data_IF_352914831892
#
_entry.id   IF_352914831892
#
_cell.length_a   1.000
_cell.length_b   1.000
_cell.length_c   1.000
_cell.angle_alpha   90.00
_cell.angle_beta   90.00
_cell.angle_gamma   90.00
#
_symmetry.space_group_name_H-M   'P 1'
#
loop_
_entity.id
_entity.type
_entity.pdbx_description
1 polymer ?
#
# COMPACT_ATOMS: atom_id res chain seq x y z
N UNK A 1 -34.60 15.81 -18.57
CA UNK A 1 -33.75 16.54 -17.15
C UNK A 1 -34.61 17.08 -16.11
N UNK A 2 -34.38 15.85 -15.15
CA UNK A 2 -35.21 15.19 -13.92
C UNK A 2 -35.05 16.12 -12.74
N UNK A 3 -33.88 16.99 -12.75
CA UNK A 3 -33.18 18.00 -11.85
C UNK A 3 -32.16 19.16 -13.01
N UNK A 4 -32.54 20.13 -12.05
CA UNK A 4 -31.72 21.92 -12.48
C UNK A 4 -30.47 21.97 -11.23
N UNK A 5 -30.11 20.93 -10.27
CA UNK A 5 -28.94 20.93 -9.74
C UNK A 5 -27.94 20.59 -10.14
N UNK A 6 -26.93 21.03 -9.91
CA UNK A 6 -25.04 21.33 -10.64
C UNK A 6 -24.96 19.89 -10.94
N UNK A 7 -25.31 19.97 -12.53
CA UNK A 7 -25.11 18.62 -13.47
C UNK A 7 -23.96 18.53 -13.61
N UNK A 8 -22.87 17.74 -13.18
CA UNK A 8 -21.56 16.89 -13.85
C UNK A 8 -22.27 16.11 -14.94
N UNK A 9 -23.20 15.78 -15.35
CA UNK A 9 -23.42 14.90 -16.68
C UNK A 9 -23.95 13.66 -16.76
N UNK A 10 -23.96 12.70 -15.90
CA UNK A 10 -24.49 11.27 -15.53
C UNK A 10 -24.40 10.86 -14.20
N UNK A 11 -24.70 11.58 -13.13
CA UNK A 11 -25.41 11.41 -11.77
C UNK A 11 -25.70 12.32 -11.02
N UNK A 12 -26.51 11.74 -10.44
CA UNK A 12 -27.44 13.04 -9.49
C UNK A 12 -28.04 12.31 -8.27
N UNK A 13 -27.23 12.78 -7.38
CA UNK A 13 -27.48 12.46 -5.73
C UNK A 13 -28.79 11.91 -5.57
N UNK A 14 -29.48 13.13 -5.62
CA UNK A 14 -30.74 12.91 -4.96
C UNK A 14 -32.29 12.46 -5.99
N UNK A 15 -31.62 12.53 -7.23
CA UNK A 15 -32.56 11.71 -7.95
C UNK A 15 -32.45 10.25 -7.65
N UNK A 16 -31.40 9.69 -8.24
CA UNK A 16 -30.89 8.43 -7.77
C UNK A 16 -31.30 7.67 -6.33
N UNK A 17 -30.58 8.11 -5.52
CA UNK A 17 -31.54 7.80 -3.95
C UNK A 17 -32.62 7.71 -3.63
N UNK A 18 -33.49 8.36 -4.68
CA UNK A 18 -35.00 7.99 -4.78
C UNK A 18 -35.69 6.74 -5.65
N UNK A 19 -34.63 6.85 -7.07
CA UNK A 19 -34.39 5.56 -7.54
C UNK A 19 -34.82 4.08 -6.96
N UNK A 20 -33.56 4.42 -6.45
CA UNK A 20 -33.31 3.46 -5.12
C UNK A 20 -33.88 2.95 -4.03
N UNK A 21 -34.60 4.15 -3.59
CA UNK A 21 -35.96 4.08 -2.42
C UNK A 21 -36.45 3.22 -3.18
N UNK A 22 -37.18 3.77 -4.08
CA UNK A 22 -38.23 2.82 -5.08
C UNK A 22 -38.49 1.34 -5.36
N UNK A 23 -37.23 0.99 -5.24
CA UNK A 23 -36.46 -0.24 -5.44
C UNK A 23 -36.58 -0.87 -4.36
N UNK A 24 -36.00 -0.57 -3.23
CA UNK A 24 -35.77 -0.86 -1.62
C UNK A 24 -36.75 -2.36 -1.06
N UNK A 25 -38.01 -2.18 -2.16
CA UNK A 25 -38.87 -3.77 -1.76
C UNK A 25 -38.96 -4.05 -2.80
N UNK A 26 -38.52 -4.11 -4.06
CA UNK A 26 -38.27 -5.54 -4.95
C UNK A 26 -36.57 -6.56 -4.82
N UNK A 27 -36.15 -6.08 -3.76
CA UNK A 27 -34.72 -7.41 -3.56
C UNK A 27 -34.97 -7.09 -1.84
N UNK A 28 -33.86 -8.82 -1.23
CA UNK A 28 -33.93 -8.95 -0.19
C UNK A 28 -32.81 -9.63 -0.09
N UNK A 29 -31.74 -9.44 1.14
CA UNK A 29 -30.69 -10.79 1.06
C UNK A 29 -31.37 -11.48 2.17
N UNK A 30 -32.19 -11.57 2.93
CA UNK A 30 -32.92 -11.96 3.92
C UNK A 30 -32.17 -11.70 5.57
N UNK A 31 -31.58 -10.69 5.33
CA UNK A 31 -30.47 -10.44 6.62
C UNK A 31 -30.64 -8.48 6.60
N UNK A 32 -31.46 -8.33 7.74
CA UNK A 32 -31.95 -6.87 8.03
C UNK A 32 -30.53 -5.97 8.22
N UNK A 33 -29.20 -6.51 8.47
CA UNK A 33 -28.00 -5.73 8.61
C UNK A 33 -27.82 -5.36 7.12
N UNK A 34 -27.47 -6.21 6.40
CA UNK A 34 -26.79 -6.29 5.30
C UNK A 34 -28.14 -5.50 4.41
N UNK A 35 -29.59 -5.73 4.33
CA UNK A 35 -30.11 -5.23 3.35
C UNK A 35 -30.13 -3.52 4.06
N UNK A 36 -29.88 -2.88 5.21
CA UNK A 36 -29.53 -1.68 5.82
C UNK A 36 -28.37 -1.19 4.99
N UNK A 37 -27.64 -2.10 5.48
CA UNK A 37 -25.80 -1.60 4.80
C UNK A 37 -26.03 -0.99 3.14
N UNK A 38 -26.69 -2.08 2.84
CA UNK A 38 -26.80 -1.71 0.94
C UNK A 38 -27.39 -0.67 0.55
N UNK A 39 -28.36 -0.52 1.40
CA UNK A 39 -29.28 0.57 0.68
C UNK A 39 -28.98 2.25 1.44
N UNK A 40 -28.08 2.10 2.51
CA UNK A 40 -27.32 3.07 3.51
C UNK A 40 -26.18 3.74 1.99
N UNK A 41 -25.88 2.33 1.44
CA UNK A 41 -24.50 2.55 0.68
C UNK A 41 -25.21 3.61 -0.36
N UNK A 42 -26.34 3.23 -1.38
CA UNK A 42 -27.14 3.32 -2.08
C UNK A 42 -27.62 5.44 -2.05
N UNK A 43 -27.82 5.14 -0.73
CA UNK A 43 -28.26 6.73 -0.33
C UNK A 43 -27.12 7.91 -0.36
N UNK A 44 -26.14 6.90 -0.21
CA UNK A 44 -24.91 7.67 0.02
C UNK A 44 -24.05 8.47 -1.19
N UNK A 45 -24.66 7.47 -2.21
CA UNK A 45 -23.48 7.40 -3.42
C UNK A 45 -23.23 8.64 -4.31
N UNK A 46 -22.42 9.25 -4.23
CA UNK A 46 -22.42 10.15 -4.77
C UNK A 46 -21.38 10.15 -7.21
N UNK A 47 -21.71 8.70 -7.04
CA UNK A 47 -21.28 8.45 -8.43
C UNK A 47 -21.87 7.00 -8.72
N UNK A 48 -21.76 6.48 -9.52
CA UNK A 48 -22.10 5.61 -10.13
C UNK A 48 -21.00 4.20 -9.69
N UNK A 49 -19.96 4.60 -9.49
CA UNK A 49 -19.40 3.70 -8.92
C UNK A 49 -18.78 3.35 -7.34
N UNK A 50 -19.12 4.37 -7.12
CA UNK A 50 -19.91 4.03 -5.23
C UNK A 50 -20.98 2.82 -4.93
N UNK A 51 -21.46 2.80 -6.19
CA UNK A 51 -23.02 1.90 -5.46
C UNK A 51 -22.45 0.53 -5.42
N UNK A 52 -23.03 -0.06 -4.41
CA UNK A 52 -23.17 -1.50 -4.35
C UNK A 52 -24.17 -2.07 -4.38
N UNK A 53 -24.70 -2.92 -5.12
CA UNK A 53 -26.24 -3.62 -4.73
C UNK A 53 -26.13 -4.75 -4.15
N UNK A 54 -27.34 -5.72 -3.97
CA UNK A 54 -27.66 -7.43 -3.74
C UNK A 54 -27.79 -7.93 -4.67
N UNK A 55 -26.76 -8.67 -5.12
CA UNK A 55 -26.92 -9.40 -6.34
C UNK A 55 -26.97 -11.11 -6.07
N UNK A 56 -28.21 -11.28 -6.98
CA UNK A 56 -29.10 -12.73 -6.87
C UNK A 56 -27.86 -14.06 -7.27
N UNK A 57 -27.53 -14.69 -6.73
CA UNK A 57 -26.16 -15.92 -6.88
C UNK A 57 -26.30 -16.59 -8.50
N UNK A 58 -27.73 -16.31 -8.77
CA UNK A 58 -27.91 -16.93 -10.14
C UNK A 58 -27.58 -16.23 -11.64
N UNK A 59 -27.03 -14.60 -11.41
CA UNK A 59 -26.27 -14.16 -11.93
C UNK A 59 -25.36 -14.19 -12.65
N UNK A 60 -24.27 -15.07 -11.67
CA UNK A 60 -23.24 -15.22 -11.97
C UNK A 60 -22.86 -16.74 -12.32
N UNK A 61 -22.40 -16.58 -13.64
CA UNK A 61 -21.93 -18.31 -14.49
C UNK A 61 -20.83 -18.47 -14.22
N UNK A 62 -20.28 -19.99 -14.93
CA UNK A 62 -19.00 -20.26 -14.79
C UNK A 62 -18.06 -19.80 -13.62
N UNK A 63 -18.55 -20.10 -12.58
CA UNK A 63 -18.26 -20.10 -10.95
C UNK A 63 -17.28 -21.44 -10.61
N UNK A 64 -16.01 -20.48 -10.87
CA UNK A 64 -14.30 -21.43 -10.11
C UNK A 64 -13.61 -20.84 -9.17
N UNK A 65 -13.54 -21.99 -8.57
CA UNK A 65 -12.16 -21.60 -7.36
C UNK A 65 -11.13 -21.10 -7.71
N UNK A 66 -10.59 -19.78 -7.51
CA UNK A 66 -9.23 -19.25 -8.31
C UNK A 66 -8.41 -19.09 -6.99
N UNK A 67 -8.54 -19.17 -5.71
CA UNK A 67 -7.25 -19.37 -3.97
C UNK A 67 -8.49 -19.21 -3.24
N UNK A 68 -7.62 -19.95 -2.20
CA UNK A 68 -8.14 -20.34 -0.82
C UNK A 68 -6.79 -19.68 -0.17
N UNK A 69 -7.09 -18.76 1.08
CA UNK A 69 -6.39 -18.58 2.14
C UNK A 69 -6.78 -18.60 3.53
N UNK A 70 -6.00 -18.28 4.35
CA UNK A 70 -6.31 -18.13 5.84
C UNK A 70 -7.44 -17.49 6.39
N UNK A 71 -8.45 -16.63 5.14
CA UNK A 71 -9.60 -15.60 5.59
C UNK A 71 -10.54 -15.50 4.76
N UNK A 72 -10.27 -16.97 3.82
CA UNK A 72 -11.83 -17.20 2.97
C UNK A 72 -11.10 -18.17 1.49
N UNK A 73 -12.09 -17.84 0.68
CA UNK A 73 -12.18 -19.12 -0.19
C UNK A 73 -12.25 -17.80 -1.80
N UNK A 74 -11.38 -17.68 -2.78
CA UNK A 74 -11.92 -16.48 -3.68
C UNK A 74 -12.10 -17.78 -5.31
N UNK A 75 -13.50 -17.05 -5.91
CA UNK A 75 -13.98 -17.80 -6.88
C UNK A 75 -14.14 -16.65 -7.88
N UNK A 76 -13.98 -16.73 -9.08
CA UNK A 76 -13.78 -16.34 -10.52
C UNK A 76 -15.69 -16.65 -10.45
N UNK A 77 -16.26 -15.75 -11.08
CA UNK A 77 -17.52 -15.53 -11.99
C UNK A 77 -17.67 -15.05 -12.88
N UNK A 78 -18.25 -15.04 -13.86
CA UNK A 78 -18.90 -14.08 -14.91
C UNK A 78 -20.21 -13.64 -14.46
N UNK A 79 -20.47 -11.92 -14.21
CA UNK A 79 -21.87 -11.63 -14.01
C UNK A 79 -22.49 -11.42 -15.39
N UNK A 80 -23.63 -11.97 -15.97
CA UNK A 80 -24.95 -11.95 -16.93
C UNK A 80 -24.82 -10.38 -17.02
N UNK A 81 -25.37 -9.64 -16.57
CA UNK A 81 -26.13 -8.36 -16.57
C UNK A 81 -24.95 -6.98 -16.46
N UNK A 82 -24.01 -7.35 -15.49
CA UNK A 82 -23.25 -6.25 -14.78
C UNK A 82 -23.72 -5.60 -13.86
N UNK A 83 -22.80 -4.34 -13.59
CA UNK A 83 -23.32 -3.30 -12.55
C UNK A 83 -23.83 -2.22 -13.47
N UNK A 84 -24.61 -1.93 -11.84
CA UNK A 84 -25.26 -0.46 -12.62
C UNK A 84 -24.32 0.64 -13.23
N UNK A 85 -24.82 1.20 -14.21
CA UNK A 85 -24.60 2.49 -14.72
C UNK A 85 -25.28 3.40 -14.56
N UNK A 86 -26.49 3.68 -15.08
CA UNK A 86 -26.85 5.13 -15.00
C UNK A 86 -28.61 4.84 -14.72
N UNK A 87 -29.30 5.52 -14.55
CA UNK A 87 -30.74 5.27 -14.75
C UNK A 87 -31.10 5.79 -16.16
N UNK A 88 -31.92 5.11 -16.74
CA UNK A 88 -32.84 5.25 -17.98
C UNK A 88 -34.19 5.73 -17.59
N UNK A 89 -34.18 7.19 -18.16
CA UNK A 89 -35.61 8.05 -17.59
C UNK A 89 -36.78 7.47 -18.47
N UNK A 90 -36.16 7.12 -19.50
CA UNK A 90 -37.31 6.73 -20.48
C UNK A 90 -38.21 5.07 -20.40
N UNK A 91 -36.99 4.46 -20.22
CA UNK A 91 -37.50 3.46 -19.48
C UNK A 91 -37.84 2.97 -18.70
N UNK A 92 -37.30 3.90 -17.20
CA UNK A 92 -37.63 3.85 -15.93
C UNK A 92 -36.98 2.29 -15.07
N UNK A 93 -35.86 2.26 -15.66
CA UNK A 93 -34.99 1.49 -15.44
C UNK A 93 -33.46 1.37 -14.87
N UNK A 94 -32.67 0.74 -14.49
CA UNK A 94 -31.43 0.93 -14.43
C UNK A 94 -30.39 0.36 -15.86
N UNK A 95 -30.14 1.27 -16.30
CA UNK A 95 -28.94 0.55 -17.15
C UNK A 95 -27.91 0.23 -16.58
N UNK A 96 -27.20 -1.30 -17.11
CA UNK A 96 -26.23 -1.94 -16.52
C UNK A 96 -24.99 -2.13 -18.13
N UNK A 97 -23.59 -1.91 -17.13
CA UNK A 97 -22.84 -1.92 -17.91
C UNK A 97 -22.24 -3.64 -18.22
N UNK A 98 -22.12 -3.77 -19.17
CA UNK A 98 -21.56 -4.98 -19.56
C UNK A 98 -20.09 -5.12 -19.88
N UNK A 99 -19.41 -4.31 -19.93
CA UNK A 99 -18.13 -4.18 -20.60
C UNK A 99 -17.45 -5.10 -19.58
N UNK A 100 -17.53 -5.33 -18.58
CA UNK A 100 -16.67 -6.29 -17.49
C UNK A 100 -17.81 -6.98 -16.90
N UNK A 101 -17.83 -7.77 -17.36
CA UNK A 101 -18.21 -9.08 -16.76
C UNK A 101 -18.02 -9.65 -15.65
N UNK A 102 -16.07 -9.56 -15.75
CA UNK A 102 -15.47 -10.57 -14.34
C UNK A 102 -15.56 -10.32 -13.29
N UNK A 103 -16.02 -11.07 -12.31
CA UNK A 103 -15.70 -10.63 -11.14
C UNK A 103 -15.52 -11.54 -9.82
N UNK A 104 -15.09 -11.36 -8.77
CA UNK A 104 -13.85 -12.56 -7.73
C UNK A 104 -15.46 -11.88 -6.59
N UNK A 105 -16.04 -13.25 -6.53
CA UNK A 105 -16.78 -13.31 -5.18
C UNK A 105 -15.42 -14.21 -3.91
N UNK A 106 -15.66 -13.34 -3.14
CA UNK A 106 -14.57 -13.60 -1.50
C UNK A 106 -15.93 -14.09 -0.69
N UNK A 107 -15.51 -15.53 -0.74
CA UNK A 107 -16.12 -16.33 0.08
C UNK A 107 -15.45 -16.39 1.52
N UNK A 108 -15.96 -15.93 2.48
CA UNK A 108 -15.31 -16.09 3.95
C UNK A 108 -15.65 -17.25 4.63
N UNK A 109 -14.57 -17.79 5.19
CA UNK A 109 -14.76 -19.40 5.97
C UNK A 109 -15.80 -19.06 7.56
N UNK A 110 -16.11 -20.20 7.68
CA UNK A 110 -17.09 -20.36 8.64
C UNK A 110 -17.00 -20.10 9.86
N UNK A 111 -15.37 -20.18 10.14
CA UNK A 111 -15.00 -19.32 11.42
C UNK A 111 -15.41 -18.38 12.00
N UNK A 112 -15.00 -17.13 10.81
CA UNK A 112 -14.99 -15.75 10.40
C UNK A 112 -16.12 -15.30 11.44
N UNK A 113 -15.72 -14.09 12.26
CA UNK A 113 -16.78 -13.36 12.95
C UNK A 113 -17.55 -12.50 12.17
N UNK A 114 -19.15 -12.57 11.77
CA UNK A 114 -20.11 -11.79 10.75
C UNK A 114 -19.47 -10.30 11.23
N UNK A 115 -18.98 -9.79 12.05
CA UNK A 115 -18.73 -8.71 12.37
C UNK A 115 -17.40 -7.91 11.64
N UNK A 116 -16.20 -9.31 12.03
CA UNK A 116 -15.32 -8.98 11.07
C UNK A 116 -15.22 -8.97 9.54
N UNK A 117 -16.46 -9.78 9.01
CA UNK A 117 -16.38 -9.07 7.54
C UNK A 117 -17.56 -8.05 7.27
N UNK A 118 -18.24 -7.26 7.98
CA UNK A 118 -18.79 -6.43 7.82
C UNK A 118 -18.00 -5.16 8.04
N UNK A 119 -17.13 -5.41 8.77
CA UNK A 119 -15.69 -4.33 9.14
C UNK A 119 -15.11 -4.39 7.71
N UNK A 120 -14.66 -5.50 6.89
CA UNK A 120 -14.33 -5.43 5.87
C UNK A 120 -14.66 -4.83 4.72
N UNK A 121 -16.05 -5.24 4.79
CA UNK A 121 -17.41 -4.89 3.66
C UNK A 121 -17.26 -3.03 3.45
N UNK A 122 -17.60 -2.62 5.12
CA UNK A 122 -17.06 -1.24 5.40
C UNK A 122 -15.92 -0.37 4.67
N UNK A 123 -14.48 -0.85 5.07
CA UNK A 123 -13.50 -0.64 4.40
C UNK A 123 -13.37 -0.74 2.78
N UNK A 124 -14.27 -1.64 2.14
CA UNK A 124 -14.44 -2.18 0.95
C UNK A 124 -14.94 -0.71 0.48
N UNK A 125 -16.18 -0.03 0.71
CA UNK A 125 -17.28 0.85 0.39
C UNK A 125 -16.42 1.92 0.82
N UNK A 126 -15.81 2.59 1.21
CA UNK A 126 -14.94 3.70 1.82
C UNK A 126 -14.13 4.05 1.36
N UNK A 127 -13.34 3.09 0.67
CA UNK A 127 -12.05 2.82 -0.25
C UNK A 127 -12.45 2.81 -1.84
N UNK A 128 -14.05 2.72 -1.95
CA UNK A 128 -14.35 2.21 -3.70
C UNK A 128 -14.37 3.76 -4.01
N UNK A 129 -13.10 3.01 -5.33
CA UNK A 129 -12.59 4.07 -6.38
C UNK A 129 -11.46 5.10 -5.67
N UNK A 130 -11.04 4.97 -4.67
CA UNK A 130 -9.39 5.20 -4.33
C UNK A 130 -8.56 3.90 -3.99
N UNK A 131 -8.03 3.51 -5.35
CA UNK A 131 -7.09 3.10 -5.52
C UNK A 131 -7.25 1.00 -4.69
N UNK A 132 -8.28 1.09 -4.18
CA UNK A 132 -8.92 -0.39 -4.06
C UNK A 132 -9.38 -1.47 -4.81
N UNK A 133 -9.62 -2.66 -5.13
CA UNK A 133 -10.76 -3.42 -6.08
C UNK A 133 -12.13 -2.60 -5.59
N UNK A 134 -12.46 -2.66 -7.09
CA UNK A 134 -13.57 -2.25 -7.02
C UNK A 134 -15.20 -3.01 -5.89
N UNK A 135 -15.94 -2.59 -5.61
CA UNK A 135 -17.04 -3.39 -4.81
C UNK A 135 -18.13 -3.12 -5.60
N UNK A 136 -18.32 -4.42 -5.68
CA UNK A 136 -19.53 -4.25 -6.24
C UNK A 136 -21.38 -4.74 -5.83
N UNK A 137 -21.01 -5.42 -4.05
CA UNK A 137 -21.71 -5.54 -3.41
C UNK A 137 -21.88 -7.12 -2.97
N UNK A 138 -23.06 -7.71 -2.66
CA UNK A 138 -23.50 -8.98 -1.78
C UNK A 138 -23.54 -9.67 -2.67
N UNK A 139 -23.71 -11.10 -2.73
CA UNK A 139 -24.61 -12.34 -2.39
C UNK A 139 -24.28 -13.27 -1.33
N UNK A 140 -25.30 -14.05 -1.86
CA UNK A 140 -25.10 -15.33 -1.15
C UNK A 140 -24.94 -16.85 -1.89
N UNK A 141 -24.06 -17.46 -1.08
CA UNK A 141 -24.21 -18.90 -1.34
C UNK A 141 -25.52 -19.72 -1.30
N UNK A 142 -26.30 -20.07 -2.53
CA UNK A 142 -27.36 -21.16 -2.08
C UNK A 142 -27.03 -22.83 -1.63
N UNK A 143 -25.81 -22.69 -1.57
CA UNK A 143 -25.77 -24.34 -1.31
C UNK A 143 -25.32 -23.75 0.57
N UNK A 144 -24.62 -23.19 1.09
CA UNK A 144 -24.07 -22.97 2.01
C UNK A 144 -24.76 -21.73 2.92
N UNK A 145 -25.56 -21.06 2.44
CA UNK A 145 -25.91 -19.71 2.80
C UNK A 145 -24.94 -18.62 3.32
N UNK A 146 -24.22 -18.70 2.87
CA UNK A 146 -22.61 -18.07 3.55
C UNK A 146 -22.44 -16.58 2.68
N UNK A 147 -22.80 -15.32 2.76
CA UNK A 147 -22.17 -14.19 2.30
C UNK A 147 -21.29 -13.87 1.63
N UNK A 148 -21.05 -13.93 0.53
CA UNK A 148 -20.18 -13.46 -0.04
C UNK A 148 -19.67 -11.90 -0.76
N UNK A 149 -18.70 -11.23 -0.91
CA UNK A 149 -18.47 -10.02 -1.58
C UNK A 149 -18.14 -10.12 -2.85
N UNK A 150 -18.59 -9.37 -3.65
CA UNK A 150 -18.37 -9.31 -4.86
C UNK A 150 -17.86 -7.89 -5.74
N UNK A 151 -16.38 -8.59 -6.00
CA UNK A 151 -14.98 -7.63 -6.30
C UNK A 151 -14.62 -7.52 -7.74
N UNK A 152 -13.97 -6.63 -8.03
CA UNK A 152 -13.81 -6.56 -9.52
C UNK A 152 -12.74 -7.59 -9.08
N UNK A 153 -12.41 -8.77 -10.81
CA UNK A 153 -11.74 -9.37 -11.07
C UNK A 153 -10.30 -8.54 -11.87
N UNK A 154 -9.05 -8.63 -10.74
CA UNK A 154 -7.88 -8.36 -11.05
C UNK A 154 -7.45 -9.73 -12.06
N UNK A 155 -7.69 -9.89 -13.90
CA UNK A 155 -7.51 -10.42 -14.52
C UNK A 155 -6.03 -11.28 -14.24
N UNK A 156 -5.05 -10.00 -13.71
CA UNK A 156 -3.38 -10.81 -13.83
C UNK A 156 -3.10 -11.22 -12.14
N UNK A 157 -4.41 -11.46 -11.26
CA UNK A 157 -4.05 -11.55 -9.96
C UNK A 157 -3.38 -10.73 -9.38
N UNK A 158 -2.96 -11.22 -7.57
CA UNK A 158 -2.35 -10.00 -6.75
C UNK A 158 -0.85 -10.03 -7.49
N UNK A 159 -0.27 -8.72 -7.23
CA UNK A 159 0.80 -8.22 -7.18
C UNK A 159 2.11 -9.56 -7.34
N UNK A 160 2.35 -10.09 -6.39
CA UNK A 160 3.48 -11.37 -5.99
C UNK A 160 3.41 -12.18 -7.24
N UNK A 161 2.02 -12.66 -7.42
CA UNK A 161 2.13 -14.06 -8.30
C UNK A 161 2.21 -13.44 -10.37
N UNK A 162 2.02 -12.24 -9.97
CA UNK A 162 2.14 -11.22 -11.34
C UNK A 162 3.47 -11.25 -11.46
N UNK A 163 4.04 -10.94 -10.59
CA UNK A 163 5.66 -10.26 -10.64
C UNK A 163 6.80 -11.77 -10.48
N UNK A 164 6.21 -13.00 -9.81
CA UNK A 164 6.71 -14.23 -10.03
C UNK A 164 6.81 -14.64 -11.78
N UNK A 165 5.89 -14.63 -12.59
CA UNK A 165 5.74 -15.17 -13.57
C UNK A 165 6.10 -14.37 -14.80
N UNK A 166 5.78 -12.82 -14.89
CA UNK A 166 6.10 -11.65 -15.56
C UNK A 166 7.21 -10.76 -15.73
N UNK A 167 8.12 -11.25 -13.92
CA UNK A 167 9.12 -10.58 -14.01
C UNK A 167 10.27 -9.80 -15.30
N UNK A 168 10.32 -11.08 -16.04
CA UNK A 168 11.36 -10.74 -17.09
C UNK A 168 10.91 -9.94 -17.89
N UNK A 169 9.79 -10.10 -18.62
CA UNK A 169 8.88 -9.64 -19.56
C UNK A 169 7.98 -8.65 -19.55
N UNK A 170 8.09 -8.00 -18.39
CA UNK A 170 8.22 -6.31 -17.65
C UNK A 170 8.83 -5.63 -18.93
N UNK A 171 7.78 -4.57 -19.79
CA UNK A 171 8.76 -4.28 -20.26
C UNK A 171 9.13 -2.91 -20.06
N UNK A 172 10.67 -3.15 -19.00
CA UNK A 172 11.53 -1.95 -18.60
C UNK A 172 12.20 -0.98 -19.56
N UNK A 173 12.34 -1.47 -20.74
CA UNK A 173 13.15 -0.71 -21.79
C UNK A 173 12.78 1.07 -21.66
N UNK A 174 11.52 1.43 -20.90
CA UNK A 174 11.82 2.84 -20.96
C UNK A 174 11.94 3.48 -19.75
N UNK A 175 12.55 2.67 -19.04
CA UNK A 175 13.65 2.99 -17.09
C UNK A 175 14.83 2.77 -17.43
N UNK A 176 15.18 1.75 -18.40
CA UNK A 176 17.12 1.65 -18.59
C UNK A 176 17.72 3.11 -19.01
N UNK A 177 17.37 3.78 -19.93
CA UNK A 177 17.66 4.36 -20.77
C UNK A 177 17.79 5.77 -20.01
N UNK A 178 17.53 5.99 -18.79
CA UNK A 178 16.92 7.21 -17.98
C UNK A 178 17.83 7.22 -16.56
N UNK A 179 18.67 6.05 -16.53
CA UNK A 179 19.85 6.26 -15.30
C UNK A 179 20.77 6.27 -15.69
N UNK A 180 22.44 7.40 -15.78
CA UNK A 180 23.22 7.51 -15.65
C UNK A 180 23.96 8.36 -15.05
N UNK A 181 25.22 8.47 -14.66
CA UNK A 181 26.78 8.63 -13.85
C UNK A 181 26.40 7.30 -12.41
N UNK A 182 26.30 6.36 -12.90
CA UNK A 182 25.87 5.28 -11.81
C UNK A 182 27.28 5.09 -11.03
N UNK A 183 27.37 5.69 -9.44
CA UNK A 183 28.52 5.41 -8.72
C UNK A 183 28.46 4.96 -7.45
N UNK A 184 28.98 3.79 -7.21
CA UNK A 184 28.91 3.58 -5.25
C UNK A 184 29.12 4.62 -4.52
N UNK A 185 28.32 4.35 -3.63
CA UNK A 185 28.07 5.71 -2.81
C UNK A 185 28.89 5.08 -1.29
N UNK A 186 28.28 3.69 -0.89
CA UNK A 186 27.99 2.77 0.56
C UNK A 186 28.06 1.58 -0.04
N UNK A 187 28.41 0.43 0.98
CA UNK A 187 28.17 -0.86 1.19
C UNK A 187 27.77 -1.10 2.62
N UNK A 188 27.07 -1.32 3.12
CA UNK A 188 26.46 -2.18 3.74
C UNK A 188 26.33 -3.65 4.39
N UNK A 189 25.89 -4.21 5.32
CA UNK A 189 25.64 -5.28 5.53
C UNK A 189 24.25 -6.43 5.10
N UNK A 190 23.49 -5.22 3.75
CA UNK A 190 22.56 -5.96 3.12
C UNK A 190 22.52 -5.66 1.70
N UNK A 191 23.42 -5.30 1.26
CA UNK A 191 23.40 -4.59 0.04
C UNK A 191 24.93 -3.45 -0.38
N UNK A 192 24.76 -3.06 -1.43
CA UNK A 192 25.59 -2.31 -1.82
C UNK A 192 24.38 -0.82 -2.73
N UNK A 193 24.95 0.56 -2.17
CA UNK A 193 24.01 2.08 -2.49
C UNK A 193 25.64 2.42 -3.64
N UNK A 194 24.35 3.23 -4.77
CA UNK A 194 24.74 3.32 -5.72
C UNK A 194 24.08 4.97 -5.47
N UNK A 195 24.83 6.07 -6.03
CA UNK A 195 24.01 7.25 -6.64
C UNK A 195 23.93 6.63 -8.53
N UNK A 196 22.72 7.03 -8.49
CA UNK A 196 22.73 7.63 -10.00
C UNK A 196 21.78 8.87 -9.98
N UNK A 197 21.77 9.24 -11.92
CA UNK A 197 21.03 10.78 -12.10
C UNK A 197 19.41 9.52 -13.04
N UNK A 198 18.35 9.86 -12.78
CA UNK A 198 17.39 9.99 -13.31
C UNK A 198 16.93 10.98 -14.45
N UNK A 199 17.25 10.89 -15.73
CA UNK A 199 16.95 11.26 -16.93
C UNK A 199 15.69 12.03 -16.67
N UNK A 200 14.41 11.05 -16.90
CA UNK A 200 13.46 11.80 -16.95
C UNK A 200 12.84 12.72 -15.08
N UNK A 201 13.93 11.72 -14.64
CA UNK A 201 12.67 12.11 -12.73
C UNK A 201 11.68 11.81 -12.70
N UNK A 202 11.18 11.31 -11.52
CA UNK A 202 9.98 11.00 -10.53
C UNK A 202 8.57 11.54 -11.16
N UNK A 203 7.59 10.77 -10.98
CA UNK A 203 6.09 11.13 -11.57
C UNK A 203 5.69 12.35 -10.64
N UNK A 204 4.87 13.26 -11.19
CA UNK A 204 4.68 14.34 -10.80
C UNK A 204 2.99 14.53 -10.94
N UNK A 205 2.42 15.36 -11.62
CA UNK A 205 1.05 16.03 -11.34
C UNK A 205 0.81 15.43 -13.25
N UNK A 206 -0.19 15.02 -13.29
CA UNK A 206 -0.81 14.18 -14.90
C UNK A 206 -0.90 15.96 -15.63
N UNK A 207 -0.53 15.31 -16.78
CA UNK A 207 -0.80 16.55 -17.82
C UNK A 207 -2.07 16.60 -18.56
N UNK A 208 -3.26 17.11 -18.41
CA UNK A 208 -4.64 16.34 -18.84
C UNK A 208 -4.42 17.33 -20.33
N UNK A 209 -3.45 18.63 -20.86
CA UNK A 209 -3.53 18.33 -22.24
C UNK A 209 -2.43 17.18 -23.45
N UNK A 210 -1.43 16.91 -22.84
CA UNK A 210 -0.67 16.02 -22.84
C UNK A 210 -1.18 14.56 -22.86
N UNK A 211 -1.87 14.14 -22.13
CA UNK A 211 -2.44 12.75 -21.51
C UNK A 211 -1.52 11.78 -20.83
N UNK A 212 -0.66 12.86 -20.44
CA UNK A 212 0.81 11.90 -19.59
C UNK A 212 1.10 11.89 -18.48
N UNK A 213 1.90 11.55 -17.84
CA UNK A 213 2.52 12.27 -16.10
C UNK A 213 3.62 12.86 -17.02
N UNK A 214 3.27 14.38 -16.36
CA UNK A 214 4.55 14.99 -15.85
C UNK A 214 5.56 14.43 -15.37
N UNK A 215 6.95 14.84 -15.55
CA UNK A 215 7.90 14.29 -14.82
C UNK A 215 8.55 15.91 -14.14
N UNK A 216 9.35 15.44 -12.88
CA UNK A 216 9.55 16.58 -12.26
C UNK A 216 11.53 15.84 -12.29
N UNK A 217 11.96 17.21 -13.26
CA UNK A 217 13.53 16.99 -13.88
C UNK A 217 14.34 18.09 -12.88
N UNK A 218 13.61 18.56 -11.77
CA UNK A 218 14.56 19.42 -10.91
C UNK A 218 15.15 18.77 -10.43
N UNK A 219 14.72 17.64 -9.44
CA UNK A 219 15.65 16.40 -8.65
C UNK A 219 15.72 15.20 -8.98
N UNK A 220 16.97 14.58 -9.98
CA UNK A 220 17.09 13.96 -10.40
C UNK A 220 18.15 12.66 -10.05
N UNK A 221 18.60 13.24 -8.75
CA UNK A 221 19.58 12.37 -7.82
C UNK A 221 18.73 11.28 -7.21
N UNK A 222 18.94 10.17 -7.49
CA UNK A 222 18.69 8.79 -6.63
C UNK A 222 19.51 7.92 -6.27
N UNK A 223 19.59 7.09 -5.38
CA UNK A 223 20.14 6.10 -4.71
C UNK A 223 19.34 4.67 -5.18
N UNK A 224 20.37 4.00 -5.33
CA UNK A 224 20.03 2.89 -5.83
C UNK A 224 20.91 1.80 -5.09
N UNK A 225 19.76 0.71 -4.15
CA UNK A 225 20.20 -0.05 -3.04
C UNK A 225 20.40 -1.11 -3.67
N UNK A 226 21.63 -1.90 -4.39
CA UNK A 226 21.55 -3.21 -4.94
C UNK A 226 21.88 -4.38 -3.36
N UNK A 227 20.56 -5.32 -3.59
CA UNK A 227 21.04 -6.24 -2.34
C UNK A 227 21.83 -7.56 -2.71
N UNK A 228 23.14 -7.88 -1.26
CA UNK A 228 23.93 -8.92 -2.14
C UNK A 228 23.51 -10.31 -2.45
N UNK A 229 23.91 -10.99 -3.23
CA UNK A 229 23.49 -12.27 -3.83
C UNK A 229 22.69 -13.83 -2.43
N UNK A 230 23.02 -12.82 -0.88
CA UNK A 230 23.16 -14.34 -0.22
C UNK A 230 21.65 -13.67 0.37
N UNK A 231 21.29 -12.24 0.31
CA UNK A 231 20.22 -12.14 0.70
C UNK A 231 18.95 -12.56 1.03
N UNK A 232 17.55 -13.24 1.68
CA UNK A 232 16.43 -13.69 1.47
C UNK A 232 15.80 -12.59 0.35
N UNK A 233 15.33 -13.49 -0.26
CA UNK A 233 14.59 -12.78 -0.95
C UNK A 233 12.96 -11.71 -0.51
N UNK A 234 12.44 -13.03 0.37
CA UNK A 234 11.46 -12.47 1.16
C UNK A 234 11.53 -11.27 2.12
N UNK A 235 13.11 -11.27 2.88
CA UNK A 235 13.66 -10.08 3.36
C UNK A 235 13.46 -8.83 2.37
N UNK A 236 14.38 -9.02 1.53
CA UNK A 236 14.10 -7.97 0.31
C UNK A 236 12.36 -7.05 0.07
N UNK A 237 11.56 -7.92 0.05
CA UNK A 237 10.45 -7.82 -0.58
C UNK A 237 9.81 -7.20 0.83
N UNK A 238 9.88 -7.74 1.68
CA UNK A 238 10.02 -6.80 3.07
C UNK A 238 10.02 -5.66 3.45
N UNK A 239 11.34 -5.66 3.00
CA UNK A 239 12.00 -3.97 3.33
C UNK A 239 11.50 -3.29 1.85
N UNK A 240 10.96 -3.60 0.85
CA UNK A 240 10.21 -3.07 0.28
C UNK A 240 8.42 -2.47 0.28
N UNK A 241 8.26 -3.53 0.86
CA UNK A 241 7.01 -3.30 1.49
C UNK A 241 7.01 -1.85 2.51
N UNK A 242 7.70 -2.42 3.29
CA UNK A 242 7.86 -1.55 4.73
C UNK A 242 8.43 -0.20 3.86
N UNK A 243 8.96 0.04 2.91
CA UNK A 243 9.48 1.44 2.41
C UNK A 243 8.04 1.95 1.75
N UNK A 244 6.95 0.93 1.35
CA UNK A 244 5.81 1.80 -0.06
C UNK A 244 5.19 2.28 1.77
N UNK A 245 4.63 1.12 2.87
CA UNK A 245 3.98 1.73 3.72
C UNK A 245 4.29 3.07 4.40
N UNK A 246 5.85 3.18 4.73
CA UNK A 246 6.17 4.70 5.41
C UNK A 246 6.26 5.42 3.75
N UNK A 247 6.04 5.49 3.30
CA UNK A 247 6.31 6.21 1.99
C UNK A 247 5.32 7.95 2.48
N UNK A 248 6.39 8.85 2.84
CA UNK A 248 5.79 10.23 2.96
C UNK A 248 5.61 10.51 4.70
N UNK A 249 5.75 9.40 5.57
CA UNK A 249 5.58 9.37 7.02
C UNK A 249 7.11 9.49 7.87
N UNK A 250 7.97 9.92 7.29
CA UNK A 250 9.37 9.97 7.83
C UNK A 250 10.20 9.28 7.36
N UNK A 251 10.23 8.24 7.02
CA UNK A 251 10.94 7.29 6.01
C UNK A 251 11.63 8.02 4.61
N UNK A 252 12.70 7.98 4.54
CA UNK A 252 13.22 8.48 3.20
C UNK A 252 12.56 7.89 1.83
N UNK A 253 12.03 8.69 0.87
CA UNK A 253 11.39 8.51 0.17
C UNK A 253 11.63 7.01 -1.09
N UNK A 254 11.04 6.70 -1.26
CA UNK A 254 11.03 4.96 -2.01
C UNK A 254 10.29 5.42 -3.23
N UNK A 255 10.77 5.25 -4.46
CA UNK A 255 10.33 5.70 -5.92
C UNK A 255 10.06 4.51 -6.52
N UNK A 256 10.08 3.33 -6.26
CA UNK A 256 10.42 1.99 -6.90
C UNK A 256 11.06 1.05 -6.86
N UNK A 257 11.02 0.14 -8.00
CA UNK A 257 12.24 -1.01 -8.61
C UNK A 257 13.32 -0.63 -9.66
N UNK A 258 14.65 -0.91 -9.78
CA UNK A 258 15.09 -1.03 -11.07
C UNK A 258 15.45 -2.59 -10.96
N UNK A 259 16.51 -2.88 -11.99
CA UNK A 259 16.98 -3.73 -12.80
C UNK A 259 18.59 -3.41 -13.21
N UNK A 260 19.92 -4.33 -12.64
CA UNK A 260 20.65 -4.21 -12.75
C UNK A 260 21.40 -4.87 -14.39
N UNK A 261 21.46 -4.44 -15.65
CA UNK A 261 21.22 -4.73 -16.54
C UNK A 261 22.57 -5.57 -16.89
N UNK A 262 23.86 -5.66 -16.04
CA UNK A 262 24.42 -7.19 -16.23
C UNK A 262 24.44 -7.65 -15.48
N UNK A 263 23.81 -8.25 -14.35
CA UNK A 263 23.71 -8.90 -13.04
C UNK A 263 22.03 -9.46 -13.05
N UNK A 264 21.48 -8.54 -13.69
CA UNK A 264 19.52 -8.84 -13.66
C UNK A 264 19.20 -8.88 -12.56
N UNK A 265 20.03 -7.98 -11.60
CA UNK A 265 20.00 -8.02 -9.81
C UNK A 265 18.62 -6.94 -9.73
N UNK A 266 17.49 -7.20 -8.68
CA UNK A 266 16.45 -5.77 -8.55
C UNK A 266 17.34 -4.99 -7.54
N UNK A 267 16.70 -3.55 -7.29
CA UNK A 267 17.55 -2.45 -7.04
C UNK A 267 16.44 -2.09 -6.61
N UNK A 268 16.28 -1.48 -5.17
CA UNK A 268 15.57 -0.05 -5.21
C UNK A 268 15.68 1.20 -5.27
N UNK A 269 14.72 1.75 -6.18
CA UNK A 269 15.28 3.37 -5.99
C UNK A 269 14.91 4.12 -4.85
N UNK A 270 15.67 4.49 -4.42
CA UNK A 270 15.57 5.74 -2.99
C UNK A 270 16.01 7.04 -3.55
N UNK A 271 15.37 8.13 -2.27
CA UNK A 271 15.78 9.60 -2.85
C UNK A 271 16.98 10.06 -2.20
N UNK A 272 18.05 10.13 -3.24
CA UNK A 272 19.02 10.74 -2.73
C UNK A 272 19.27 12.10 -1.37
N UNK A 273 19.81 11.25 -0.18
CA UNK A 273 19.83 12.40 0.34
C UNK A 273 21.97 12.78 0.10
N UNK A 274 21.70 14.03 -0.20
CA UNK A 274 23.05 14.81 -0.51
C UNK A 274 23.72 14.85 0.30
N UNK A 275 23.03 15.34 1.78
CA UNK A 275 24.05 15.63 3.21
C UNK A 275 24.79 14.00 3.92
N UNK A 276 23.81 12.91 3.21
CA UNK A 276 24.03 11.48 3.97
C UNK A 276 23.31 11.12 5.25
N UNK A 277 24.37 10.78 5.92
CA UNK A 277 24.22 10.51 7.45
C UNK A 277 24.09 11.20 8.58
N UNK A 278 23.46 11.16 9.37
CA UNK A 278 23.52 12.07 10.32
C UNK A 278 24.69 11.69 11.75
N UNK A 279 25.40 10.29 11.49
CA UNK A 279 26.39 10.08 12.31
C UNK A 279 27.61 10.85 11.45
N UNK A 280 28.14 10.81 10.48
CA UNK A 280 28.83 11.81 9.54
C UNK A 280 29.06 12.71 9.79
N UNK A 281 27.53 13.58 9.87
CA UNK A 281 27.09 14.96 9.45
C UNK A 281 28.08 15.51 10.74
N UNK A 282 27.55 14.68 12.04
CA UNK A 282 27.29 15.14 13.61
C UNK A 282 29.12 15.48 13.42
N UNK A 283 29.47 14.35 12.72
CA UNK A 283 31.60 14.73 13.34
C UNK A 283 31.78 15.78 13.22
N UNK A 284 31.44 16.68 12.01
CA UNK A 284 32.02 17.52 11.54
C UNK A 284 31.25 18.85 12.21
N UNK A 285 29.83 18.72 12.05
CA UNK A 285 29.14 20.06 12.89
C UNK A 285 28.74 20.25 13.43
N UNK A 286 29.10 19.19 14.56
CA UNK A 286 28.08 19.15 15.98
C UNK A 286 27.90 20.15 16.91
N UNK A 287 29.45 20.84 16.43
CA UNK A 287 29.99 22.15 17.32
C UNK A 287 29.20 23.76 16.83
N UNK A 288 28.60 23.44 15.70
CA UNK A 288 28.12 24.31 14.66
C UNK A 288 26.64 23.91 14.73
N UNK A 289 25.66 23.59 14.95
CA UNK A 289 24.43 23.05 15.22
C UNK A 289 24.52 24.14 16.26
N UNK A 290 23.31 25.09 16.06
CA UNK A 290 22.86 25.63 17.73
C UNK A 290 21.64 24.63 18.12
N UNK A 291 21.43 25.23 18.92
CA UNK A 291 20.07 24.20 20.45
C UNK A 291 18.96 23.93 19.92
N UNK A 292 18.35 25.04 19.64
CA UNK A 292 16.92 25.41 18.62
C UNK A 292 16.39 24.16 17.61
N UNK A 293 17.92 24.07 16.82
CA UNK A 293 17.78 22.75 15.57
C UNK A 293 17.95 21.75 16.00
N UNK A 294 19.55 21.31 17.02
CA UNK A 294 19.16 20.07 17.47
C UNK A 294 17.51 19.39 17.83
N UNK A 295 17.09 20.67 18.82
CA UNK A 295 15.55 19.64 19.31
C UNK A 295 14.59 19.95 18.16
N UNK A 296 15.04 20.57 17.42
CA UNK A 296 14.13 20.31 16.47
C UNK A 296 14.25 19.01 15.48
N UNK A 297 15.69 18.81 15.34
CA UNK A 297 16.11 17.75 14.57
C UNK A 297 15.48 16.27 15.77
N UNK A 298 15.21 16.52 16.85
CA UNK A 298 14.99 15.62 17.50
C UNK A 298 13.79 15.42 17.85
N UNK A 299 12.75 16.67 17.66
CA UNK A 299 11.41 16.57 17.76
C UNK A 299 10.85 15.91 15.97
N UNK A 300 11.29 16.11 15.16
CA UNK A 300 10.49 15.04 14.15
C UNK A 300 11.57 14.04 13.85
N UNK A 301 12.51 13.85 14.40
CA UNK A 301 13.42 12.08 14.20
C UNK A 301 11.83 10.89 15.35
N UNK A 302 11.22 11.77 16.29
CA UNK A 302 10.78 11.10 17.32
C UNK A 302 9.03 11.33 16.51
N UNK A 303 8.91 12.24 15.95
CA UNK A 303 7.22 12.62 15.14
C UNK A 303 7.31 11.13 14.03
N UNK A 304 8.65 11.63 13.11
CA UNK A 304 8.99 10.17 11.94
C UNK A 304 8.89 8.97 12.71
N UNK A 305 9.75 8.56 13.72
CA UNK A 305 9.78 7.08 14.67
C UNK A 305 7.89 6.66 15.11
N UNK A 306 7.87 7.81 15.40
CA UNK A 306 6.63 7.70 15.98
C UNK A 306 5.51 7.28 14.74
N UNK A 307 5.41 7.58 13.96
CA UNK A 307 4.34 7.37 12.47
C UNK A 307 5.16 6.07 12.19
N UNK A 308 5.99 5.81 12.10
CA UNK A 308 6.12 4.60 12.01
C UNK A 308 5.95 3.17 13.06
N UNK A 309 6.00 3.38 14.13
CA UNK A 309 5.69 2.99 14.78
C UNK A 309 3.93 2.77 15.02
N UNK A 310 2.74 3.74 14.58
CA UNK A 310 1.74 3.67 14.58
C UNK A 310 1.30 2.16 13.27
N UNK A 311 2.14 1.80 12.41
CA UNK A 311 2.15 1.05 11.29
C UNK A 311 2.64 -0.10 11.91
N UNK A 312 2.73 -0.56 12.94
CA UNK A 312 2.84 -1.94 13.93
C UNK A 312 4.78 -2.06 13.03
N UNK A 313 5.24 -1.24 12.56
CA UNK A 313 6.35 -1.48 12.47
C UNK A 313 7.53 -0.92 13.14
N UNK A 314 8.78 -2.45 13.82
CA UNK A 314 9.77 -2.09 14.61
C UNK A 314 11.00 -2.28 13.52
N UNK A 315 11.63 -1.03 14.14
CA UNK A 315 12.92 -0.88 13.39
C UNK A 315 14.20 -1.54 13.84
N UNK A 316 14.15 -2.15 14.50
CA UNK A 316 15.70 -3.17 14.82
C UNK A 316 17.00 -2.40 14.82
N UNK A 317 17.07 -1.41 13.91
CA UNK A 317 18.50 -0.87 13.75
C UNK A 317 18.19 1.08 13.76
N UNK A 318 17.26 1.51 14.68
CA UNK A 318 17.46 2.60 14.60
C UNK A 318 18.96 3.32 15.34
N UNK A 319 19.71 4.05 14.68
CA UNK A 319 21.04 4.50 15.21
C UNK A 319 21.12 5.74 13.71
N UNK A 320 21.90 6.90 14.37
CA UNK A 320 22.38 8.33 13.47
C UNK A 320 22.91 8.04 12.06
N UNK A 321 23.23 6.30 11.74
CA UNK A 321 23.76 5.85 10.52
C UNK A 321 22.70 5.87 9.54
N UNK A 322 21.52 5.47 10.13
CA UNK A 322 20.70 4.81 9.86
C UNK A 322 19.59 6.33 9.22
N UNK A 323 20.03 7.75 9.61
CA UNK A 323 19.30 9.05 9.66
C UNK A 323 19.74 9.47 8.36
N UNK A 324 19.05 9.80 7.28
CA UNK A 324 19.66 10.46 6.12
C UNK A 324 19.06 11.88 6.25
N UNK A 325 19.62 12.78 5.32
CA UNK A 325 18.88 14.29 5.04
C UNK A 325 19.61 14.50 3.78
N UNK A 326 18.78 15.26 2.62
CA UNK A 326 18.95 16.07 1.84
C UNK A 326 20.13 17.69 1.92
N UNK A 327 19.42 18.26 3.41
CA UNK A 327 20.10 19.18 3.55
C UNK A 327 19.91 19.37 4.83
N UNK A 328 21.27 18.99 6.54
CA UNK A 328 20.61 19.40 7.50
C UNK A 328 20.32 20.14 8.08
N UNK A 329 20.88 21.14 7.14
CA UNK A 329 20.41 23.22 7.73
C UNK A 329 19.18 23.42 7.33
N UNK A 330 18.23 21.99 6.50
CA UNK A 330 16.24 22.52 6.61
C UNK A 330 16.22 21.14 7.22
N UNK A 331 14.89 21.64 7.70
CA UNK A 331 14.03 20.70 8.84
C UNK A 331 13.78 19.36 8.41
N UNK A 332 14.51 18.64 6.73
CA UNK A 332 14.14 18.00 6.73
C UNK A 332 15.02 16.50 7.27
N UNK A 333 14.25 15.36 7.50
CA UNK A 333 15.32 14.10 8.00
C UNK A 333 14.61 13.20 7.69
N UNK A 334 14.78 12.11 7.75
CA UNK A 334 14.56 10.76 7.34
C UNK A 334 15.20 9.56 8.01
N UNK A 335 14.40 8.55 8.26
CA UNK A 335 14.60 7.13 8.82
C UNK A 335 14.63 6.52 7.71
N UNK A 336 15.44 5.81 7.51
CA UNK A 336 16.10 5.15 6.50
C UNK A 336 16.46 3.63 6.89
N UNK A 337 17.04 2.72 6.09
CA UNK A 337 17.43 1.37 5.93
C UNK A 337 16.51 0.24 7.17
N UNK A 338 15.44 -0.44 6.43
CA UNK A 338 14.08 -0.70 6.73
C UNK A 338 14.75 -2.31 6.70
N UNK A 339 16.30 -2.90 6.24
CA UNK A 339 16.65 -4.49 6.09
C UNK A 339 16.13 -5.58 7.15
N UNK A 340 16.39 -4.85 8.08
CA UNK A 340 16.07 -5.86 9.60
C UNK A 340 14.77 -5.69 10.56
N UNK A 341 14.16 -4.62 9.68
CA UNK A 341 12.38 -4.10 10.38
C UNK A 341 11.60 -5.25 9.99
N UNK A 342 10.69 -5.19 11.23
CA UNK A 342 9.48 -6.46 10.99
C UNK A 342 8.30 -5.75 11.30
N UNK A 343 7.12 -6.09 11.19
CA UNK A 343 5.62 -6.06 11.45
C UNK A 343 5.90 -6.76 12.83
N UNK A 344 4.95 -6.33 13.75
CA UNK A 344 4.58 -6.37 15.01
C UNK A 344 3.49 -8.25 14.61
N UNK A 345 3.32 -8.84 15.42
CA UNK A 345 2.73 -10.12 15.29
C UNK A 345 3.06 -11.00 13.87
N UNK A 346 4.43 -11.26 13.26
CA UNK A 346 4.41 -12.10 11.92
C UNK A 346 5.37 -13.38 12.99
N UNK A 347 4.50 -14.26 12.56
CA UNK A 347 4.81 -15.85 13.26
C UNK A 347 5.69 -16.10 14.19
N UNK A 348 5.45 -16.09 15.71
CA UNK A 348 6.29 -16.68 17.04
C UNK A 348 6.57 -17.82 16.51
N UNK A 349 6.56 -18.79 15.87
CA UNK A 349 6.79 -20.17 15.30
C UNK A 349 7.62 -19.99 14.39
N UNK A 350 8.29 -18.73 13.84
CA UNK A 350 9.45 -19.38 12.93
C UNK A 350 10.61 -19.13 13.98
N UNK A 351 11.28 -20.93 13.77
CA UNK A 351 12.48 -21.67 14.57
C UNK A 351 13.93 -20.82 14.46
N UNK A 352 14.16 -19.66 13.54
CA UNK A 352 15.20 -18.88 13.30
C UNK A 352 15.08 -18.26 14.59
N UNK A 353 15.70 -18.84 15.89
CA UNK A 353 16.43 -18.38 16.84
C UNK A 353 16.41 -16.71 17.15
N UNK A 354 16.48 -16.30 17.96
CA UNK A 354 15.98 -14.88 19.07
C UNK A 354 17.69 -14.24 18.48
N UNK A 355 17.61 -13.75 17.03
CA UNK A 355 19.06 -13.78 17.00
C UNK A 355 19.32 -11.98 17.35
N UNK A 356 20.19 -11.62 18.38
CA UNK A 356 20.35 -10.36 18.29
C UNK A 356 21.02 -9.56 17.01
N UNK A 357 19.98 -8.41 16.37
CA UNK A 357 20.32 -8.12 15.10
C UNK A 357 20.43 -6.46 15.43
N UNK A 358 21.32 -5.70 14.50
CA UNK A 358 21.15 -4.06 14.62
C UNK A 358 23.07 -3.97 14.94
N UNK A 359 23.24 -2.55 15.23
CA UNK A 359 24.48 -2.06 16.05
C UNK A 359 24.14 -2.16 17.54
N UNK A 360 25.51 -3.17 17.93
CA UNK A 360 25.55 -3.15 19.27
C UNK A 360 25.35 -1.99 20.51
N UNK A 361 25.99 -0.81 20.02
CA UNK A 361 25.66 -0.07 21.34
C UNK A 361 24.11 0.79 21.25
N UNK A 362 23.61 0.21 19.92
CA UNK A 362 22.13 1.16 20.11
C UNK A 362 21.09 -0.09 20.29
N UNK A 363 21.22 -1.58 20.64
CA UNK A 363 20.38 -2.46 21.20
C UNK A 363 20.05 -2.32 22.65
N UNK A 364 19.10 -2.56 22.82
CA UNK A 364 18.31 -2.55 24.44
C UNK A 364 18.87 -3.27 24.91
N UNK A 365 18.88 -2.90 26.35
CA UNK A 365 19.18 -4.05 27.42
C UNK A 365 18.34 -5.27 27.05
N UNK A 366 17.38 -5.06 27.40
CA UNK A 366 16.26 -6.40 27.50
C UNK A 366 15.95 -7.39 25.92
N UNK A 367 16.15 -6.73 25.19
CA UNK A 367 17.17 -7.08 23.90
C UNK A 367 18.18 -8.20 24.31
N UNK A 368 19.57 -7.50 24.13
CA UNK A 368 20.34 -7.97 24.31
C UNK A 368 20.86 -9.17 25.28
N UNK A 369 19.94 -8.77 26.52
CA UNK A 369 20.11 -9.89 27.61
C UNK A 369 19.32 -11.96 27.32
N UNK A 370 18.54 -11.28 25.59
CA UNK A 370 17.46 -12.36 25.05
C UNK A 370 16.68 -12.64 25.85
N UNK A 371 16.23 -11.76 27.13
CA UNK A 371 14.54 -12.13 27.74
C UNK A 371 13.58 -11.13 27.24
N UNK A 372 13.67 -10.69 25.99
CA UNK A 372 12.54 -10.12 25.09
C UNK A 372 12.72 -9.86 23.88
N UNK A 373 11.46 -9.98 23.19
CA UNK A 373 11.80 -9.82 21.92
C UNK A 373 12.10 -8.16 21.15
N UNK A 374 12.17 -7.62 19.98
CA UNK A 374 12.51 -6.69 19.68
C UNK A 374 10.92 -5.78 19.40
N UNK A 375 10.42 -5.28 20.41
CA UNK A 375 9.07 -3.91 20.47
C UNK A 375 9.93 -2.77 20.05
N UNK A 376 8.75 -1.92 19.65
CA UNK A 376 8.66 -0.71 19.31
C UNK A 376 9.47 0.23 20.59
N UNK A 377 9.59 0.09 22.16
CA UNK A 377 10.20 0.29 22.92
C UNK A 377 11.83 -0.21 22.82
N UNK A 378 12.17 -0.76 22.13
CA UNK A 378 13.71 -1.31 21.78
C UNK A 378 13.68 0.04 20.85
N UNK A 379 13.23 0.18 20.07
CA UNK A 379 13.67 1.34 19.09
C UNK A 379 13.82 2.31 20.12
N UNK A 380 13.39 2.45 20.89
CA UNK A 380 13.08 4.31 21.81
C UNK A 380 14.99 3.99 22.58
N UNK A 381 14.69 2.87 23.05
CA UNK A 381 15.44 3.10 24.24
C UNK A 381 17.50 2.85 24.02
N UNK A 382 17.88 4.07 23.86
CA UNK A 382 19.48 4.48 24.19
C UNK A 382 19.90 5.56 23.99
N UNK A 383 18.99 6.87 24.46
CA UNK A 383 19.75 8.27 24.15
C UNK A 383 20.44 8.68 25.44
N UNK A 384 20.27 7.57 26.59
CA UNK A 384 20.61 8.46 28.14
C UNK A 384 22.09 7.65 28.44
N UNK A 385 22.67 6.86 28.17
CA UNK A 385 23.73 6.13 28.66
C UNK A 385 25.67 6.99 28.30
N UNK A 386 25.79 6.91 27.16
CA UNK A 386 27.15 7.68 26.86
C UNK A 386 26.68 9.03 26.09
N UNK A 387 26.86 10.42 27.18
CA UNK A 387 27.67 11.70 26.22
C UNK A 387 28.46 11.86 27.27
#
# INVERSE_FOLDING_TARGET
>A
MECIQVWNGYWCKTCNSKHFQNDFNNWTSGNDKIDKFIRDAQLNAGGNWEVIEWIPFERFKDVKQIGKGGFGTIYYARWIDGNIGEWDIENQQWKRDREYCGVALKKFDNFVNFNDVLNEMEIHLNTNGFGSIRYYGITQDPETHSYMMVLEYAKDGNLREYLKINFNNINWERKLYNLFNVKQIGKGGFGTIYYARWIDGNIGEWDIENQQWKRDREYCGVALKKFDNFVNFNDVLNEMEIHLNTNGFGSIRYYGITQDPETHSYMMVLEYAKDGNLREYLKINFNNINWERKLYNLFSLSSNLSNIHKLDIVHQDFHPGNILSSNFNSYSIFISDFGLSKLIGENPNNPEKKNIVGVLPYIAPEVLSGDEEYTKAADVIRKLFYS
#
